data_IF_527705507894
#
_entry.id   IF_527705507894
#
_cell.length_a   1.000
_cell.length_b   1.000
_cell.length_c   1.000
_cell.angle_alpha   90.00
_cell.angle_beta   90.00
_cell.angle_gamma   90.00
#
_symmetry.space_group_name_H-M   'P 1'
#
loop_
_entity.id
_entity.type
_entity.pdbx_description
1 polymer ?
#
# COMPACT_ATOMS: atom_id res chain seq x y z
N UNK A 1 18.73 63.40 -6.85
CA UNK A 1 19.08 62.37 -6.86
C UNK A 1 18.90 61.79 -5.93
N UNK A 2 17.79 60.51 -5.69
CA UNK A 2 17.34 59.77 -4.26
C UNK A 2 17.05 58.41 -5.57
N UNK A 3 17.17 57.90 -5.92
CA UNK A 3 17.00 56.11 -6.31
C UNK A 3 16.34 55.35 -5.41
N UNK A 4 14.96 55.20 -4.94
CA UNK A 4 14.53 53.92 -4.42
C UNK A 4 14.64 52.68 -4.95
N UNK A 5 15.76 52.06 -4.82
CA UNK A 5 15.90 50.61 -4.84
C UNK A 5 14.87 49.65 -4.84
N UNK A 6 14.21 48.98 -5.81
CA UNK A 6 12.98 47.65 -5.17
C UNK A 6 13.86 46.41 -4.57
N UNK A 7 13.55 46.36 -3.21
CA UNK A 7 13.81 44.65 -2.92
C UNK A 7 13.00 43.73 -4.14
N UNK A 8 13.84 42.54 -4.18
CA UNK A 8 13.15 41.54 -4.68
C UNK A 8 12.56 40.66 -4.10
N UNK A 9 10.78 40.48 -3.76
CA UNK A 9 10.37 39.54 -3.07
C UNK A 9 10.21 38.42 -4.28
N UNK A 10 10.94 37.76 -3.85
CA UNK A 10 11.03 36.45 -4.78
C UNK A 10 11.71 34.86 -3.73
N UNK A 11 11.72 34.71 -2.47
CA UNK A 11 11.72 33.79 -1.56
C UNK A 11 10.99 33.64 -0.97
N UNK A 12 9.67 33.24 -1.24
CA UNK A 12 8.34 32.04 -0.60
C UNK A 12 8.42 30.37 -1.54
N UNK A 13 8.59 30.64 -2.95
CA UNK A 13 8.12 29.39 -3.29
C UNK A 13 9.17 28.22 -3.39
N UNK A 14 10.24 28.41 -2.82
CA UNK A 14 11.21 27.47 -2.62
C UNK A 14 10.72 26.45 -1.50
N UNK A 15 10.26 27.05 -0.70
CA UNK A 15 10.22 26.51 0.51
C UNK A 15 8.77 25.53 1.15
N UNK A 16 8.14 25.70 0.04
CA UNK A 16 6.27 24.52 0.30
C UNK A 16 6.88 23.59 -0.86
N UNK A 17 8.31 23.55 -1.97
CA UNK A 17 8.18 22.25 -2.53
C UNK A 17 8.92 21.39 -1.86
N UNK A 18 9.17 21.85 -0.35
CA UNK A 18 10.03 20.51 0.43
C UNK A 18 9.17 20.42 1.15
N UNK A 19 8.21 20.34 1.14
CA UNK A 19 6.96 19.32 2.03
C UNK A 19 5.95 18.41 1.64
N UNK A 20 5.89 17.51 2.17
CA UNK A 20 4.99 16.60 1.42
C UNK A 20 3.41 17.22 2.19
N UNK A 21 2.54 17.48 0.83
CA UNK A 21 1.18 17.53 1.08
C UNK A 21 0.58 16.93 1.75
N UNK A 22 0.38 15.80 1.40
CA UNK A 22 -0.69 14.68 1.35
C UNK A 22 -0.10 13.54 2.29
N UNK A 23 0.97 13.06 1.84
CA UNK A 23 2.00 12.35 2.79
C UNK A 23 2.58 12.32 3.54
N UNK A 24 2.57 13.37 4.45
CA UNK A 24 2.90 13.95 5.88
C UNK A 24 2.76 12.55 7.25
N UNK A 25 1.54 12.61 6.91
CA UNK A 25 1.11 11.37 7.94
C UNK A 25 2.00 10.02 7.64
N UNK A 26 2.67 9.60 6.76
CA UNK A 26 3.29 8.43 6.41
C UNK A 26 4.14 8.87 6.67
N UNK A 27 5.61 9.78 6.96
CA UNK A 27 6.09 10.02 6.76
C UNK A 27 6.20 10.24 8.88
N UNK A 28 5.30 10.28 9.30
CA UNK A 28 5.25 10.67 10.66
C UNK A 28 4.84 9.01 11.53
N UNK A 29 4.25 8.03 10.70
CA UNK A 29 3.99 6.70 10.97
C UNK A 29 5.39 6.38 10.66
N UNK A 30 5.99 6.41 9.92
CA UNK A 30 7.32 5.83 9.22
C UNK A 30 8.30 5.89 10.77
N UNK A 31 8.08 6.95 11.07
CA UNK A 31 9.43 7.93 12.23
C UNK A 31 8.59 7.31 13.82
N UNK A 32 7.58 7.16 13.75
CA UNK A 32 6.83 6.60 14.89
C UNK A 32 6.96 4.96 15.18
N UNK A 33 7.18 4.51 14.18
CA UNK A 33 7.27 2.78 13.81
C UNK A 33 8.83 2.76 13.93
N UNK A 34 9.80 3.39 13.41
CA UNK A 34 11.49 3.21 13.54
C UNK A 34 11.61 3.70 14.76
N UNK A 35 11.04 4.76 15.43
CA UNK A 35 11.16 4.85 17.09
C UNK A 35 10.40 3.55 18.22
N UNK A 36 9.39 3.16 17.86
CA UNK A 36 8.96 1.37 18.41
C UNK A 36 9.77 0.51 18.15
N UNK A 37 10.32 0.62 17.10
CA UNK A 37 10.77 -0.66 16.50
C UNK A 37 12.34 0.05 17.48
N UNK A 38 12.79 0.73 17.00
CA UNK A 38 14.28 0.93 17.80
C UNK A 38 13.85 0.67 19.64
N UNK A 39 12.92 1.23 20.42
CA UNK A 39 12.75 1.04 21.50
C UNK A 39 12.56 -0.12 22.36
N UNK A 40 11.91 -0.88 21.14
CA UNK A 40 12.08 -2.72 21.14
C UNK A 40 13.07 -3.75 21.28
N UNK A 41 13.79 -3.21 20.01
CA UNK A 41 15.76 -3.89 19.53
C UNK A 41 16.34 -3.43 20.74
N UNK A 42 16.52 -1.72 21.23
CA UNK A 42 17.18 -1.71 22.41
C UNK A 42 16.99 -1.90 23.73
N UNK A 43 15.65 -1.89 24.37
CA UNK A 43 15.06 -3.35 24.96
C UNK A 43 15.70 -4.78 25.56
N UNK A 44 15.66 -4.90 24.20
CA UNK A 44 15.95 -6.92 23.75
C UNK A 44 17.16 -6.89 23.73
N UNK A 45 18.11 -5.91 23.23
CA UNK A 45 19.50 -5.81 22.90
C UNK A 45 20.19 -5.84 24.43
N UNK A 46 19.49 -5.20 25.15
CA UNK A 46 20.28 -4.51 26.62
C UNK A 46 19.30 -6.02 27.77
N UNK A 47 18.21 -6.73 27.55
CA UNK A 47 18.20 -8.08 28.19
C UNK A 47 18.35 -8.78 27.72
N UNK A 48 19.24 -9.13 26.94
CA UNK A 48 19.75 -10.70 26.10
C UNK A 48 20.61 -11.11 26.80
N UNK A 49 21.42 -10.92 28.01
CA UNK A 49 22.49 -11.72 28.52
C UNK A 49 23.33 -11.99 27.86
N UNK A 50 23.47 -13.55 27.98
CA UNK A 50 24.60 -13.86 27.58
C UNK A 50 24.83 -13.91 26.03
N UNK A 51 23.65 -13.49 25.30
CA UNK A 51 23.76 -13.19 23.69
C UNK A 51 24.21 -11.85 22.95
N UNK A 52 24.28 -11.30 23.68
CA UNK A 52 24.53 -10.00 24.10
C UNK A 52 25.95 -9.05 22.75
N UNK A 53 26.95 -10.10 23.25
CA UNK A 53 27.81 -9.84 22.73
C UNK A 53 28.23 -10.78 21.22
N UNK A 54 26.85 -11.18 20.96
CA UNK A 54 26.99 -11.74 19.78
C UNK A 54 26.01 -11.12 18.64
N UNK A 55 25.13 -10.43 19.86
CA UNK A 55 23.97 -9.52 18.57
C UNK A 55 24.80 -8.21 18.15
N UNK A 56 25.84 -7.52 19.30
CA UNK A 56 26.49 -6.88 18.69
C UNK A 56 27.49 -7.18 17.93
N UNK A 57 28.39 -8.14 17.66
CA UNK A 57 29.17 -8.61 16.87
C UNK A 57 28.07 -8.80 15.34
N UNK A 58 27.71 -9.26 15.26
CA UNK A 58 25.98 -9.19 13.84
C UNK A 58 26.00 -7.77 13.58
N UNK A 59 25.98 -6.55 14.71
CA UNK A 59 25.44 -5.09 14.30
C UNK A 59 26.23 -4.50 13.62
N UNK A 60 27.68 -5.18 14.36
CA UNK A 60 28.95 -4.44 13.75
C UNK A 60 28.97 -4.78 12.48
N UNK A 61 28.83 -6.16 11.95
CA UNK A 61 29.06 -6.34 10.90
C UNK A 61 27.85 -5.88 9.85
N UNK A 62 26.88 -6.00 9.94
CA UNK A 62 25.58 -5.19 9.35
C UNK A 62 26.00 -3.91 9.36
N UNK A 63 26.30 -2.91 9.86
CA UNK A 63 26.46 -1.97 9.84
C UNK A 63 27.81 -1.35 9.17
N UNK A 64 28.92 -2.42 9.21
CA UNK A 64 29.99 -2.24 8.29
C UNK A 64 29.77 -1.97 7.03
N UNK A 65 28.92 -3.41 6.34
CA UNK A 65 28.75 -4.27 5.00
C UNK A 65 27.03 -3.23 4.61
N UNK A 66 26.77 -2.80 5.42
CA UNK A 66 25.20 -2.16 4.75
C UNK A 66 25.39 -0.61 4.92
N UNK A 67 25.97 0.03 5.81
CA UNK A 67 26.30 1.21 6.24
C UNK A 67 26.68 2.02 5.05
N UNK A 68 27.68 1.76 4.68
CA UNK A 68 27.54 2.51 2.96
C UNK A 68 26.84 2.40 2.28
N UNK A 69 25.86 1.74 2.03
CA UNK A 69 24.93 1.61 1.36
C UNK A 69 23.71 2.59 1.76
N UNK A 70 23.16 2.10 3.14
CA UNK A 70 22.44 3.14 3.66
C UNK A 70 22.62 4.48 3.07
N UNK A 71 24.23 4.99 3.60
CA UNK A 71 24.60 6.27 3.65
C UNK A 71 24.33 7.30 2.33
N UNK A 72 24.51 6.06 0.76
CA UNK A 72 24.35 6.29 -0.28
C UNK A 72 22.49 6.22 -0.67
N UNK A 73 21.95 5.76 -0.13
CA UNK A 73 20.57 5.40 -0.57
C UNK A 73 19.17 6.16 0.27
N UNK A 74 19.83 6.36 1.46
CA UNK A 74 19.03 6.86 2.34
C UNK A 74 17.65 8.32 2.50
N UNK A 75 18.26 8.70 1.07
CA UNK A 75 17.81 9.98 1.22
C UNK A 75 16.35 9.41 -0.77
N UNK A 76 16.65 8.55 -1.23
CA UNK A 76 15.99 7.52 -2.13
C UNK A 76 14.54 7.59 -1.82
N UNK A 77 14.46 6.55 -0.37
CA UNK A 77 13.33 6.65 -0.40
C UNK A 77 12.17 8.10 0.14
N UNK A 78 12.73 9.25 0.70
CA UNK A 78 12.04 10.68 0.81
C UNK A 78 12.04 10.99 -0.62
N UNK A 79 12.60 10.73 -1.89
CA UNK A 79 12.43 11.45 -3.10
C UNK A 79 11.71 10.86 -3.61
N UNK A 80 11.62 9.55 -3.25
CA UNK A 80 10.12 8.68 -3.65
C UNK A 80 9.04 8.93 -2.94
N UNK A 81 9.07 9.11 -2.27
CA UNK A 81 7.72 9.60 -1.57
C UNK A 81 7.05 10.60 -1.68
N UNK A 82 8.13 12.04 -2.53
CA UNK A 82 7.65 13.30 -2.81
C UNK A 82 7.03 13.20 -4.19
N UNK A 83 7.81 12.31 -4.75
CA UNK A 83 6.83 11.83 -6.15
C UNK A 83 5.57 11.52 -5.96
N UNK A 84 5.16 10.63 -5.41
CA UNK A 84 4.26 10.19 -5.08
C UNK A 84 3.77 11.23 -4.48
N UNK A 85 3.80 11.73 -3.68
CA UNK A 85 3.08 13.12 -3.51
C UNK A 85 2.38 14.12 -3.96
N UNK A 86 3.69 14.55 -5.20
CA UNK A 86 3.21 14.72 -6.14
C UNK A 86 2.13 14.55 -7.35
N UNK A 87 2.52 13.53 -7.30
CA UNK A 87 1.44 12.75 -8.15
C UNK A 87 0.41 12.69 -7.61
N UNK A 88 -0.03 12.66 -6.64
CA UNK A 88 -1.73 12.71 -5.38
C UNK A 88 -1.91 14.06 -5.41
N UNK A 89 -1.10 15.02 -5.64
CA UNK A 89 -1.77 16.25 -5.92
C UNK A 89 -2.06 16.40 -6.80
N UNK A 90 -0.97 16.11 -8.38
CA UNK A 90 -1.92 16.02 -9.72
C UNK A 90 -3.18 15.15 -9.59
N UNK A 91 -3.50 14.32 -8.99
CA UNK A 91 -4.78 13.44 -8.99
C UNK A 91 -5.91 14.12 -8.42
N UNK A 92 -5.64 14.54 -7.21
CA UNK A 92 -6.51 15.41 -6.55
C UNK A 92 -7.00 16.81 -7.11
N UNK A 93 -6.25 17.31 -7.47
CA UNK A 93 -6.50 18.70 -8.25
C UNK A 93 -7.05 18.75 -9.48
N UNK A 94 -6.97 17.67 -10.35
CA UNK A 94 -8.05 17.36 -11.58
C UNK A 94 -9.13 16.73 -11.33
N UNK A 95 -9.33 16.25 -10.15
CA UNK A 95 -10.40 15.28 -9.41
C UNK A 95 -11.12 16.91 -9.29
N UNK A 96 -10.44 17.70 -8.60
CA UNK A 96 -11.42 19.07 -7.60
C UNK A 96 -12.19 19.29 -9.01
N UNK A 97 -11.92 19.48 -10.01
CA UNK A 97 -12.82 19.82 -11.12
C UNK A 97 -14.06 18.75 -12.01
N UNK A 98 -14.21 18.03 -11.05
CA UNK A 98 -14.97 16.88 -11.39
C UNK A 98 -15.75 16.14 -10.25
N UNK A 99 -15.72 17.38 -9.06
CA UNK A 99 -16.09 16.16 -7.60
C UNK A 99 -17.61 17.79 -7.35
N UNK A 100 -18.90 16.91 -7.42
CA UNK A 100 -20.06 17.70 -6.48
C UNK A 100 -19.56 18.32 -5.37
N UNK A 101 -20.36 19.67 -4.93
CA UNK A 101 -20.03 20.19 -4.21
C UNK A 101 -20.43 19.36 -2.66
N UNK A 102 -21.44 18.11 -2.64
CA UNK A 102 -21.44 17.67 -1.71
C UNK A 102 -20.41 16.62 -0.69
N UNK A 103 -19.28 15.63 -2.00
CA UNK A 103 -18.14 15.35 -1.42
C UNK A 103 -17.10 16.13 -0.22
N UNK A 104 -17.22 17.11 -0.61
CA UNK A 104 -16.38 18.35 -0.16
C UNK A 104 -16.46 18.58 1.16
N UNK A 105 -18.08 18.11 1.40
CA UNK A 105 -18.69 18.66 2.71
C UNK A 105 -18.68 17.13 3.58
N UNK A 106 -18.27 15.98 2.88
CA UNK A 106 -17.92 14.57 4.30
C UNK A 106 -17.37 14.30 4.76
N UNK A 107 -15.89 15.33 4.54
CA UNK A 107 -15.12 15.06 5.53
C UNK A 107 -15.45 15.95 6.78
N UNK A 108 -16.06 17.04 6.43
CA UNK A 108 -16.15 17.53 7.53
C UNK A 108 -17.75 17.16 8.24
N UNK A 109 -18.40 16.51 7.69
CA UNK A 109 -19.63 15.90 8.27
C UNK A 109 -19.21 14.51 8.79
N UNK A 110 -18.34 13.55 8.30
CA UNK A 110 -17.53 12.84 9.15
C UNK A 110 -16.79 12.97 10.37
N UNK A 111 -15.74 14.22 10.58
CA UNK A 111 -15.27 14.28 11.87
C UNK A 111 -16.43 15.09 12.40
N UNK A 112 -17.49 15.38 12.35
CA UNK A 112 -18.79 15.80 13.48
C UNK A 112 -19.31 14.53 14.19
N UNK A 113 -19.71 13.64 13.34
CA UNK A 113 -20.33 12.78 13.86
C UNK A 113 -19.23 12.03 14.84
N UNK A 114 -17.96 11.69 14.14
CA UNK A 114 -16.88 11.23 15.06
C UNK A 114 -16.41 12.14 16.51
N UNK A 115 -16.57 13.49 16.31
CA UNK A 115 -16.73 13.55 17.58
C UNK A 115 -17.78 13.87 18.75
N UNK A 116 -19.30 14.01 17.86
CA UNK A 116 -20.66 13.34 18.64
C UNK A 116 -20.76 11.83 19.16
N UNK A 117 -20.06 10.86 18.52
CA UNK A 117 -19.85 9.45 18.85
C UNK A 117 -19.25 9.29 20.36
N UNK A 118 -17.85 10.42 20.21
CA UNK A 118 -17.14 10.47 21.88
C UNK A 118 -17.88 11.10 22.77
N UNK A 119 -19.17 11.71 22.40
CA UNK A 119 -19.99 12.25 23.68
C UNK A 119 -21.13 12.05 23.90
N UNK A 120 -21.50 11.12 23.25
CA UNK A 120 -22.92 10.48 23.27
C UNK A 120 -22.79 8.67 23.30
N UNK A 121 -22.66 8.31 24.58
CA UNK A 121 -22.64 6.46 25.09
C UNK A 121 -24.05 6.22 24.25
N UNK A 122 -24.03 6.07 23.28
CA UNK A 122 -25.66 5.90 22.42
C UNK A 122 -25.04 4.62 21.01
N UNK A 123 -24.55 3.27 22.13
CA UNK A 123 -23.87 2.46 20.76
C UNK A 123 -25.16 2.07 20.08
N UNK A 124 -26.31 1.78 19.94
CA UNK A 124 -27.22 1.25 19.51
C UNK A 124 -27.63 2.10 18.38
N UNK A 125 -27.65 3.32 18.30
CA UNK A 125 -28.19 4.39 17.29
C UNK A 125 -27.15 4.32 16.13
N UNK A 126 -26.09 4.39 17.03
CA UNK A 126 -24.50 4.71 16.00
C UNK A 126 -24.45 3.25 14.98
N UNK A 127 -24.75 2.23 15.38
CA UNK A 127 -24.88 1.05 14.67
C UNK A 127 -25.75 1.39 13.80
N UNK A 128 -26.90 1.21 14.53
CA UNK A 128 -28.30 1.25 13.49
C UNK A 128 -28.12 2.50 11.87
N UNK A 129 -27.44 3.40 12.14
CA UNK A 129 -27.29 4.61 11.41
C UNK A 129 -25.88 4.04 10.99
N UNK A 130 -24.78 3.16 11.01
CA UNK A 130 -23.85 2.64 9.87
C UNK A 130 -24.05 1.69 9.11
N UNK A 131 -25.01 0.84 9.83
CA UNK A 131 -25.63 0.03 9.17
C UNK A 131 -26.40 0.36 7.88
N UNK A 132 -26.90 1.53 7.90
CA UNK A 132 -27.77 2.11 6.69
C UNK A 132 -27.09 2.52 5.81
N UNK A 133 -25.88 3.59 6.41
CA UNK A 133 -25.27 4.08 5.41
C UNK A 133 -24.54 2.82 4.47
N UNK A 134 -24.28 1.40 5.42
CA UNK A 134 -23.61 0.79 4.49
C UNK A 134 -24.42 0.23 3.55
N UNK A 135 -25.48 0.14 3.89
CA UNK A 135 -26.54 -0.38 2.85
C UNK A 135 -26.68 0.23 1.63
N UNK A 136 -26.67 1.38 1.79
CA UNK A 136 -26.81 2.69 0.88
C UNK A 136 -25.62 2.69 0.19
N UNK A 137 -24.33 2.55 0.55
CA UNK A 137 -23.15 2.69 -0.19
C UNK A 137 -22.49 1.37 -0.43
N UNK A 138 -23.09 -0.02 -0.38
CA UNK A 138 -22.11 -1.21 -0.41
C UNK A 138 -22.68 -1.45 -1.99
N UNK A 139 -23.34 -1.50 -2.49
CA UNK A 139 -23.89 -1.18 -4.24
C UNK A 139 -22.86 -0.48 -4.79
N UNK A 140 -22.95 0.59 -4.98
CA UNK A 140 -22.08 1.73 -5.35
C UNK A 140 -20.96 1.53 -5.09
N UNK A 141 -20.41 0.96 -4.13
CA UNK A 141 -19.11 0.64 -3.76
C UNK A 141 -18.74 -0.99 -4.94
N UNK A 142 -19.53 -1.95 -4.38
CA UNK A 142 -19.63 -2.84 -5.65
C UNK A 142 -19.79 -2.97 -6.98
N UNK A 143 -19.95 -2.01 -7.02
CA UNK A 143 -20.39 -1.19 -8.79
C UNK A 143 -18.76 -0.87 -9.36
N UNK A 144 -18.26 0.08 -8.46
CA UNK A 144 -17.16 0.78 -8.50
C UNK A 144 -16.19 -0.66 -8.73
N UNK A 145 -15.98 -1.61 -7.66
CA UNK A 145 -14.96 -2.33 -7.42
C UNK A 145 -14.94 -3.22 -8.62
N UNK A 146 -16.29 -3.35 -8.74
CA UNK A 146 -16.32 -4.56 -10.23
C UNK A 146 -15.76 -4.02 -11.70
N UNK A 147 -16.01 -2.30 -11.60
CA UNK A 147 -15.47 -1.63 -12.91
C UNK A 147 -14.03 -1.74 -12.83
N UNK A 148 -13.36 -1.20 -12.21
CA UNK A 148 -12.03 -1.51 -11.63
C UNK A 148 -11.06 -2.41 -11.42
N UNK A 149 -11.70 -3.31 -10.81
CA UNK A 149 -11.09 -5.02 -10.77
C UNK A 149 -10.07 -5.51 -11.95
N UNK A 150 -10.94 -6.16 -13.17
CA UNK A 150 -10.55 -6.25 -14.12
C UNK A 150 -8.99 -5.33 -14.73
N UNK A 151 -9.46 -3.84 -14.94
CA UNK A 151 -8.33 -3.04 -14.79
C UNK A 151 -7.30 -3.03 -14.14
N UNK A 152 -7.09 -3.04 -12.95
CA UNK A 152 -6.62 -3.77 -11.87
C UNK A 152 -5.29 -4.84 -11.81
N UNK A 153 -6.82 -5.80 -12.85
CA UNK A 153 -5.79 -7.09 -12.55
C UNK A 153 -4.41 -7.16 -14.15
N UNK A 154 -5.43 -6.31 -14.96
CA UNK A 154 -4.79 -6.19 -16.34
C UNK A 154 -3.19 -5.60 -15.67
N UNK A 155 -3.33 -4.57 -15.12
CA UNK A 155 -2.45 -3.75 -14.60
C UNK A 155 -0.96 -4.24 -14.26
N UNK A 156 -1.64 -5.40 -12.91
CA UNK A 156 -0.94 -6.30 -12.17
C UNK A 156 -0.73 -6.93 -12.94
N UNK A 157 -0.82 -8.22 -13.61
CA UNK A 157 -0.37 -9.02 -14.33
C UNK A 157 0.94 -8.24 -15.51
N UNK A 158 0.48 -7.23 -16.15
CA UNK A 158 1.43 -6.42 -16.90
C UNK A 158 2.94 -6.59 -16.53
N UNK A 159 2.42 -5.65 -15.24
CA UNK A 159 3.50 -5.29 -14.26
C UNK A 159 4.13 -6.61 -14.12
N UNK A 160 3.63 -7.32 -14.09
CA UNK A 160 4.53 -8.61 -13.49
C UNK A 160 5.27 -9.74 -14.11
N UNK A 161 4.53 -9.70 -15.57
CA UNK A 161 5.19 -9.87 -16.72
C UNK A 161 6.47 -9.24 -17.09
N UNK A 162 6.41 -8.35 -17.31
CA UNK A 162 7.44 -6.83 -17.09
C UNK A 162 8.81 -6.90 -16.16
N UNK A 163 8.32 -7.53 -14.98
CA UNK A 163 9.06 -7.83 -14.42
C UNK A 163 9.76 -8.97 -14.57
N UNK A 164 9.11 -10.38 -15.06
CA UNK A 164 9.98 -11.47 -15.64
C UNK A 164 10.50 -11.41 -16.36
N UNK A 165 10.53 -10.27 -17.14
CA UNK A 165 11.64 -10.17 -18.25
C UNK A 165 12.81 -9.72 -17.65
N UNK A 166 13.29 -9.19 -16.21
CA UNK A 166 14.35 -8.88 -15.79
C UNK A 166 15.17 -10.01 -15.44
N UNK A 167 16.50 -10.00 -15.57
CA UNK A 167 17.47 -11.32 -15.39
C UNK A 167 17.41 -12.00 -14.34
N UNK A 168 17.75 -11.19 -13.27
CA UNK A 168 17.26 -12.04 -11.88
C UNK A 168 15.71 -11.89 -10.90
N UNK A 169 14.59 -11.18 -11.36
CA UNK A 169 14.01 -11.13 -10.82
C UNK A 169 12.59 -12.35 -10.90
N UNK A 170 12.76 -13.41 -11.73
CA UNK A 170 12.40 -14.63 -12.12
C UNK A 170 13.00 -15.79 -10.54
N UNK A 171 14.24 -15.44 -10.54
CA UNK A 171 14.69 -16.68 -9.23
C UNK A 171 14.44 -16.10 -8.06
N UNK A 172 14.25 -14.47 -7.61
CA UNK A 172 13.20 -13.97 -6.79
C UNK A 172 11.97 -14.43 -6.52
N UNK A 173 11.54 -14.14 -7.33
CA UNK A 173 10.24 -15.07 -7.73
C UNK A 173 9.99 -15.85 -7.30
N UNK A 174 10.58 -16.66 -7.62
CA UNK A 174 10.27 -18.15 -6.82
C UNK A 174 10.62 -18.88 -6.26
N UNK A 175 11.18 -17.76 -4.99
CA UNK A 175 11.68 -17.92 -3.68
C UNK A 175 10.79 -17.10 -2.74
N UNK A 176 10.17 -15.82 -3.35
CA UNK A 176 9.59 -15.06 -2.41
C UNK A 176 7.72 -15.41 -2.26
N UNK A 177 7.31 -16.24 -3.91
CA UNK A 177 5.57 -16.84 -4.02
C UNK A 177 5.42 -17.22 -3.29
N UNK A 178 6.08 -18.67 -3.40
CA UNK A 178 5.58 -19.61 -1.86
C UNK A 178 5.59 -19.05 -0.56
N UNK A 179 6.24 -18.16 -0.51
CA UNK A 179 6.16 -17.63 1.35
C UNK A 179 4.97 -16.83 1.30
N UNK A 180 4.86 -16.15 0.25
CA UNK A 180 3.85 -15.22 0.08
C UNK A 180 2.20 -15.36 0.20
N UNK A 181 2.17 -17.20 -0.33
CA UNK A 181 1.10 -17.55 -0.72
C UNK A 181 1.05 -18.50 0.58
N UNK A 182 2.08 -18.59 1.50
CA UNK A 182 1.82 -19.30 2.81
C UNK A 182 1.25 -18.06 3.61
N UNK A 183 2.03 -16.89 3.65
CA UNK A 183 1.42 -15.75 4.44
C UNK A 183 0.02 -15.45 4.05
N UNK A 184 -0.25 -15.47 3.11
CA UNK A 184 -1.99 -14.82 2.70
C UNK A 184 -2.76 -15.84 3.17
N UNK A 185 -2.41 -16.92 2.72
CA UNK A 185 -3.30 -18.39 3.82
C UNK A 185 -3.65 -18.24 5.17
N UNK A 186 -2.23 -17.97 5.83
CA UNK A 186 -1.91 -18.01 7.72
C UNK A 186 -3.56 -16.69 7.77
N UNK A 187 -3.22 -15.55 6.85
CA UNK A 187 -4.04 -14.65 7.04
C UNK A 187 -5.04 -14.77 6.71
N UNK A 188 -5.98 -15.17 5.85
CA UNK A 188 -7.04 -15.25 5.93
C UNK A 188 -7.67 -16.80 6.50
N UNK A 189 -6.81 -17.42 7.15
CA UNK A 189 -7.23 -18.50 7.90
C UNK A 189 -7.90 -17.80 9.59
N UNK A 190 -6.85 -16.90 9.80
CA UNK A 190 -6.87 -16.21 10.90
C UNK A 190 -8.11 -15.24 11.19
N UNK A 191 -8.24 -14.43 10.23
CA UNK A 191 -9.21 -13.58 9.64
C UNK A 191 -10.66 -14.26 10.03
N UNK A 192 -10.97 -15.67 9.56
CA UNK A 192 -12.12 -16.17 9.01
C UNK A 192 -12.39 -16.86 10.66
N UNK A 193 -11.35 -17.35 11.09
CA UNK A 193 -11.42 -18.21 12.88
C UNK A 193 -11.48 -16.89 13.85
N UNK A 194 -11.01 -15.96 13.75
CA UNK A 194 -11.24 -14.86 14.33
C UNK A 194 -12.64 -13.97 14.05
N UNK A 195 -13.35 -13.81 13.13
CA UNK A 195 -14.51 -13.30 13.04
C UNK A 195 -15.38 -14.30 13.61
N UNK A 196 -15.25 -15.79 12.99
CA UNK A 196 -16.24 -16.87 13.76
C UNK A 196 -16.35 -16.75 15.14
N UNK A 197 -15.26 -16.31 15.98
CA UNK A 197 -15.09 -15.83 17.50
C UNK A 197 -15.92 -14.96 17.81
N UNK A 198 -16.42 -14.08 16.97
CA UNK A 198 -17.50 -13.02 16.86
C UNK A 198 -16.44 -11.82 17.39
N UNK A 199 -15.47 -11.42 17.22
CA UNK A 199 -14.16 -10.22 17.21
C UNK A 199 -14.77 -9.69 15.78
N UNK A 200 -15.99 -8.53 16.16
CA UNK A 200 -16.34 -7.78 15.02
C UNK A 200 -15.71 -6.93 14.15
N UNK A 201 -14.36 -6.80 14.21
CA UNK A 201 -12.90 -6.10 13.86
C UNK A 201 -12.88 -7.14 12.76
N UNK A 202 -12.93 -8.14 12.71
CA UNK A 202 -12.51 -9.40 12.07
C UNK A 202 -13.19 -9.33 11.00
N UNK A 203 -14.20 -9.34 10.84
CA UNK A 203 -15.43 -9.35 9.99
C UNK A 203 -15.18 -8.27 9.11
N UNK A 204 -14.74 -7.17 9.51
CA UNK A 204 -14.21 -6.42 8.26
C UNK A 204 -12.86 -6.06 7.29
N UNK A 205 -11.92 -7.30 8.13
CA UNK A 205 -10.71 -7.16 7.38
C UNK A 205 -11.14 -8.22 6.16
N UNK A 206 -10.48 -7.49 4.76
CA UNK A 206 -10.82 -8.23 3.66
C UNK A 206 -9.79 -9.67 3.54
N UNK A 207 -9.81 -10.90 2.84
CA UNK A 207 -9.56 -12.12 2.73
C UNK A 207 -8.79 -11.45 1.33
N UNK A 208 -7.87 -12.31 1.22
CA UNK A 208 -6.48 -12.56 0.26
C UNK A 208 -7.43 -13.00 -1.09
N UNK A 209 -7.57 -12.99 -2.14
CA UNK A 209 -7.98 -13.88 -3.16
C UNK A 209 -7.32 -14.82 -3.79
N UNK A 210 -6.58 -15.83 -3.08
CA UNK A 210 -5.64 -16.73 -3.46
C UNK A 210 -6.06 -17.47 -4.27
N UNK A 211 -7.01 -17.93 -4.73
CA UNK A 211 -7.63 -19.15 -5.28
C UNK A 211 -7.82 -18.06 -6.89
N UNK A 212 -8.04 -17.05 -6.76
CA UNK A 212 -8.57 -15.94 -8.29
C UNK A 212 -7.01 -16.05 -8.60
N UNK A 213 -6.29 -15.56 -7.82
CA UNK A 213 -4.57 -15.04 -8.32
C UNK A 213 -3.76 -16.39 -8.69
N UNK A 214 -3.84 -17.43 -8.32
CA UNK A 214 -3.50 -18.87 -8.91
C UNK A 214 -4.29 -19.08 -9.90
N UNK A 215 -5.48 -19.09 -10.62
CA UNK A 215 -6.15 -19.28 -11.77
C UNK A 215 -5.70 -18.21 -12.68
N UNK A 216 -5.68 -16.75 -12.59
CA UNK A 216 -4.98 -15.79 -13.67
C UNK A 216 -3.96 -16.28 -14.10
N UNK A 217 -2.60 -16.66 -13.43
CA UNK A 217 -1.08 -17.19 -13.37
C UNK A 217 -1.23 -18.60 -14.34
N UNK A 218 -2.00 -19.49 -13.95
CA UNK A 218 -2.14 -20.94 -14.48
C UNK A 218 -2.82 -21.06 -15.86
N UNK A 219 -3.89 -20.17 -16.10
CA UNK A 219 -4.85 -20.01 -17.29
C UNK A 219 -3.88 -19.72 -18.52
N UNK A 220 -2.96 -19.20 -18.26
CA UNK A 220 -2.30 -18.72 -19.53
C UNK A 220 -0.69 -19.43 -19.79
N UNK A 221 -0.85 -20.36 -19.09
CA UNK A 221 0.13 -22.01 -19.62
C UNK A 221 -0.56 -22.31 -20.52
N UNK A 222 -1.37 -22.57 -20.83
CA UNK A 222 -2.17 -23.38 -21.70
C UNK A 222 -2.99 -22.25 -22.69
N UNK A 223 -2.21 -21.80 -23.85
CA UNK A 223 -2.41 -21.42 -25.16
C UNK A 223 -2.13 -22.59 -26.10
N UNK A 224 -2.88 -22.87 -26.70
CA UNK A 224 -2.99 -24.51 -27.28
C UNK A 224 -2.15 -23.82 -28.37
N UNK A 225 -0.84 -24.61 -28.89
CA UNK A 225 0.12 -24.67 -30.15
C UNK A 225 -0.80 -24.89 -31.10
N UNK A 226 -0.89 -24.26 -32.08
CA UNK A 226 -1.75 -24.27 -33.75
C UNK A 226 -0.57 -24.84 -34.30
N UNK A 227 -1.13 -26.70 -34.64
CA UNK A 227 -0.44 -26.91 -35.56
C UNK A 227 -0.67 -27.07 -36.76
N UNK A 228 -0.61 -25.89 -37.43
CA UNK A 228 -0.32 -25.89 -39.10
C UNK A 228 0.66 -26.38 -39.32
N UNK A 229 0.05 -27.64 -40.14
CA UNK A 229 0.82 -28.80 -40.91
C UNK A 229 -0.11 -30.06 -41.75
N UNK A 230 -0.68 -29.30 -42.43
CA UNK A 230 -1.42 -30.44 -43.57
C UNK A 230 -1.45 -31.94 -43.82
N UNK A 231 -2.23 -32.91 -43.45
CA UNK A 231 -1.90 -34.06 -44.40
C UNK A 231 -2.59 -33.59 -45.49
N UNK A 232 -1.61 -34.06 -46.77
CA UNK A 232 -2.38 -34.13 -48.18
C UNK A 232 -1.47 -35.22 -48.94
N UNK A 233 -1.77 -36.71 -48.89
CA UNK A 233 -2.02 -37.44 -49.72
C UNK A 233 -0.96 -37.90 -50.51
N UNK A 234 -0.27 -38.99 -50.30
CA UNK A 234 0.11 -40.23 -51.49
C UNK A 234 -0.75 -40.82 -52.06
N UNK A 235 -0.81 -40.70 -53.45
CA UNK A 235 -1.23 -42.20 -54.30
C UNK A 235 -0.73 -41.48 -55.59
N UNK A 236 0.36 -42.19 -56.40
CA UNK A 236 0.68 -43.04 -57.96
C UNK A 236 0.42 -41.60 -58.84
#
# INVERSE_FOLDING_TARGET
>A
MAETDPKPQNQMEGSEEQRLKYLEFVQAAVLHLVLCAASVYTYAKDNSGPLKPGVQRVEGTVRTVVGPVYNKFHDVPFALLKLVDRKVDESVSKMENYVPPLLKKAPAAARTVASEVKSAGVMETASGLAKNAYVKYEPAARELYTKYEPVAEHYAVSAWRSLNKLPLFPQVAQAVVPAAGYCSEKYNQTVQQTAEKGYKAASYLPLVPTEKIAKIFTTEEVEPRVGGGDSAVEAH
#
